data_IF_706873470410
#
_entry.id   IF_706873470410
#
_cell.length_a   1.000
_cell.length_b   1.000
_cell.length_c   1.000
_cell.angle_alpha   90.00
_cell.angle_beta   90.00
_cell.angle_gamma   90.00
#
_symmetry.space_group_name_H-M   'P 1'
#
loop_
_entity.id
_entity.type
_entity.pdbx_description
1 polymer ?
#
# COMPACT_ATOMS: atom_id res chain seq x y z
N UNK A 1 18.16 10.84 -21.01
CA UNK A 1 17.09 10.51 -19.69
C UNK A 1 17.16 8.93 -19.63
N UNK A 2 16.78 7.89 -18.18
CA UNK A 2 16.53 6.85 -18.34
C UNK A 2 15.08 6.22 -18.56
N UNK A 3 14.76 5.03 -19.15
CA UNK A 3 13.63 4.55 -19.12
C UNK A 3 12.78 4.36 -17.25
N UNK A 4 13.39 4.80 -16.58
CA UNK A 4 13.44 4.46 -15.29
C UNK A 4 12.77 5.62 -14.56
N UNK A 5 13.27 6.77 -15.22
CA UNK A 5 12.80 8.29 -15.28
C UNK A 5 11.77 8.78 -16.06
N UNK A 6 11.81 8.17 -17.10
CA UNK A 6 10.35 8.59 -18.14
C UNK A 6 9.42 7.95 -17.22
N UNK A 7 9.41 6.76 -16.04
CA UNK A 7 8.47 5.90 -15.57
C UNK A 7 7.85 6.71 -14.30
N UNK A 8 8.73 7.43 -13.57
CA UNK A 8 8.61 7.99 -12.74
C UNK A 8 8.25 9.26 -13.06
N UNK A 9 8.27 9.93 -13.81
CA UNK A 9 7.50 11.20 -14.39
C UNK A 9 6.17 10.82 -14.44
N UNK A 10 5.73 9.55 -15.29
CA UNK A 10 4.56 9.66 -15.81
C UNK A 10 3.64 9.10 -14.04
N UNK A 11 4.62 8.46 -13.51
CA UNK A 11 3.93 8.46 -12.30
C UNK A 11 3.48 10.09 -11.54
N UNK A 12 4.65 10.50 -11.49
CA UNK A 12 3.95 12.19 -10.70
C UNK A 12 3.36 12.43 -11.20
N UNK A 13 2.91 12.86 -12.35
CA UNK A 13 2.30 13.34 -13.17
C UNK A 13 0.55 13.00 -12.97
N UNK A 14 0.28 11.69 -12.34
CA UNK A 14 -0.89 10.66 -11.42
C UNK A 14 -0.65 9.50 -10.60
N UNK A 15 -0.19 10.61 -9.32
CA UNK A 15 -0.27 9.19 -8.11
C UNK A 15 -1.07 8.83 -8.08
N UNK A 16 -0.51 7.28 -7.93
CA UNK A 16 -1.85 6.10 -8.16
C UNK A 16 -2.34 5.84 -6.16
N UNK A 17 -3.05 4.80 -5.83
CA UNK A 17 -2.97 4.28 -4.48
C UNK A 17 -2.20 3.34 -5.22
N UNK A 18 -1.36 2.52 -4.29
CA UNK A 18 -0.64 1.55 -4.31
C UNK A 18 -0.89 0.47 -2.53
N UNK A 19 -1.66 -0.60 -3.36
CA UNK A 19 -1.64 -1.53 -1.85
C UNK A 19 -0.59 -2.39 -2.00
N UNK A 20 -0.17 -2.47 -0.21
CA UNK A 20 1.41 -3.13 0.13
C UNK A 20 0.79 -4.11 1.09
N UNK A 21 0.92 -5.29 0.98
CA UNK A 21 0.33 -6.61 2.04
C UNK A 21 1.56 -6.63 2.95
N UNK A 22 2.73 -6.09 2.77
CA UNK A 22 4.00 -6.77 3.21
C UNK A 22 4.27 -6.12 4.04
N UNK A 23 4.21 -4.98 5.18
CA UNK A 23 5.14 -4.44 5.66
C UNK A 23 5.43 -4.29 6.87
N UNK A 24 5.81 -5.80 7.25
CA UNK A 24 6.72 -6.14 8.05
C UNK A 24 8.27 -6.01 7.19
N UNK A 25 8.35 -5.66 6.19
CA UNK A 25 9.29 -6.32 5.55
C UNK A 25 9.97 -4.58 5.22
N UNK A 26 11.12 -4.34 5.77
CA UNK A 26 12.00 -3.27 6.07
C UNK A 26 11.79 -2.66 4.72
N UNK A 27 12.25 -3.74 3.76
CA UNK A 27 12.12 -2.78 1.84
C UNK A 27 10.96 -1.93 1.82
N UNK A 28 9.47 -2.52 1.93
CA UNK A 28 8.71 -2.25 1.92
C UNK A 28 8.33 -0.76 2.40
N UNK A 29 8.01 -0.61 3.81
CA UNK A 29 8.46 0.54 4.59
C UNK A 29 9.38 1.60 4.19
N UNK A 30 10.60 1.69 3.83
CA UNK A 30 11.66 2.42 2.96
C UNK A 30 10.99 3.16 1.51
N UNK A 31 10.57 1.98 0.83
CA UNK A 31 9.66 2.22 -0.46
C UNK A 31 8.49 3.23 -0.30
N UNK A 32 7.75 2.53 0.69
CA UNK A 32 6.52 3.48 1.14
C UNK A 32 6.89 4.64 1.46
N UNK A 33 7.65 5.27 2.31
CA UNK A 33 8.36 6.28 2.72
C UNK A 33 8.74 7.16 1.41
N UNK A 34 9.80 6.77 0.47
CA UNK A 34 10.24 6.99 -0.44
C UNK A 34 9.72 7.35 -1.44
N UNK A 35 8.19 6.43 -1.61
CA UNK A 35 7.57 6.62 -3.12
C UNK A 35 6.67 7.88 -3.05
N UNK A 36 6.29 8.05 -1.65
CA UNK A 36 4.91 9.29 -1.28
C UNK A 36 5.97 10.38 -1.11
N UNK A 37 7.36 10.25 -0.93
CA UNK A 37 8.21 11.44 -0.96
C UNK A 37 8.58 12.18 -2.10
N UNK A 38 8.40 10.78 -2.99
CA UNK A 38 8.97 11.28 -4.23
C UNK A 38 7.82 11.93 -5.36
N UNK A 39 6.21 11.85 -4.72
CA UNK A 39 5.08 11.76 -5.55
C UNK A 39 4.70 11.12 -6.39
N UNK A 40 5.22 9.73 -6.28
CA UNK A 40 4.79 8.87 -7.41
C UNK A 40 3.84 7.51 -7.20
N UNK A 41 3.81 8.02 -6.04
CA UNK A 41 3.00 6.69 -5.15
C UNK A 41 1.85 7.17 -4.24
N UNK A 42 0.97 6.93 -3.90
CA UNK A 42 0.07 7.06 -2.36
C UNK A 42 -0.02 5.76 -2.03
N UNK A 43 0.95 5.07 -1.26
CA UNK A 43 0.75 3.77 -0.37
C UNK A 43 -0.19 3.65 0.59
N UNK A 44 -0.73 2.64 0.42
CA UNK A 44 -1.37 2.06 1.59
C UNK A 44 -1.11 0.52 2.45
N UNK A 45 -0.71 0.76 2.96
CA UNK A 45 0.14 -0.34 4.33
C UNK A 45 -1.03 -1.22 4.71
N UNK A 46 -0.78 -2.78 4.65
CA UNK A 46 -2.42 -3.58 5.06
C UNK A 46 -1.50 -4.12 6.30
N UNK A 47 -2.06 -4.05 7.53
CA UNK A 47 -1.60 -5.13 8.49
C UNK A 47 -2.14 -3.95 10.04
N UNK A 48 -1.63 -4.70 10.94
CA UNK A 48 -1.85 -4.36 12.33
C UNK A 48 -0.90 -3.19 12.28
N UNK A 49 -1.79 -1.72 12.49
CA UNK A 49 -1.22 -0.87 12.72
C UNK A 49 -0.44 -0.50 14.06
N UNK A 50 0.13 -1.23 15.13
CA UNK A 50 0.73 -0.80 16.12
C UNK A 50 1.94 -1.79 15.60
N UNK A 51 2.12 -2.77 14.84
CA UNK A 51 2.94 -3.12 14.36
C UNK A 51 3.70 -2.13 13.08
N UNK A 52 3.19 -2.05 12.39
CA UNK A 52 3.64 -1.02 11.23
C UNK A 52 4.57 0.16 11.70
N UNK A 53 3.81 0.83 13.07
CA UNK A 53 4.07 2.06 13.55
C UNK A 53 5.60 1.48 14.32
N UNK A 54 5.53 0.90 14.63
CA UNK A 54 6.68 0.11 15.86
C UNK A 54 7.64 -0.38 14.74
N UNK A 55 7.51 -0.52 13.96
CA UNK A 55 8.66 -1.61 12.99
C UNK A 55 9.32 -0.07 12.19
N UNK A 56 8.46 1.02 11.82
CA UNK A 56 8.54 2.04 11.10
C UNK A 56 9.88 3.00 12.00
N UNK A 57 8.95 3.37 13.70
CA UNK A 57 9.92 3.72 14.78
C UNK A 57 11.20 3.11 14.92
N UNK A 58 11.26 2.11 14.69
CA UNK A 58 12.61 1.15 14.67
C UNK A 58 13.72 1.47 13.45
N UNK A 59 13.25 1.86 12.72
CA UNK A 59 13.62 2.25 11.49
C UNK A 59 13.99 4.31 11.09
N UNK A 60 13.67 4.91 11.79
CA UNK A 60 13.62 6.02 11.60
C UNK A 60 12.53 6.80 10.20
N UNK A 61 11.60 6.01 10.22
CA UNK A 61 10.70 6.26 9.28
C UNK A 61 9.70 7.20 9.81
N UNK A 62 9.56 8.31 9.14
CA UNK A 62 7.70 8.91 9.50
C UNK A 62 6.85 8.59 8.44
N UNK A 63 5.80 8.07 9.11
CA UNK A 63 4.72 7.35 8.01
C UNK A 63 3.12 8.50 7.72
N UNK A 64 3.94 9.55 7.96
CA UNK A 64 3.08 10.68 8.08
C UNK A 64 2.65 10.95 6.10
N UNK A 65 1.00 10.98 5.93
CA UNK A 65 0.50 10.89 4.77
C UNK A 65 0.40 9.39 3.94
N UNK A 66 0.75 8.45 4.33
CA UNK A 66 0.59 6.82 4.25
C UNK A 66 -0.75 6.72 5.00
N UNK A 67 -1.32 5.64 4.18
CA UNK A 67 -2.88 5.09 5.03
C UNK A 67 -2.20 3.69 5.22
N UNK A 68 -2.88 3.53 6.44
CA UNK A 68 -2.60 2.05 7.04
C UNK A 68 -3.96 1.63 7.20
N UNK A 69 -4.58 0.29 7.11
CA UNK A 69 -5.89 -0.35 7.08
C UNK A 69 -5.54 -1.97 7.34
N UNK A 70 -5.77 -2.31 8.68
CA UNK A 70 -5.75 -3.66 9.09
C UNK A 70 -6.81 -4.32 7.94
N UNK A 71 -6.73 -5.40 7.03
CA UNK A 71 -7.91 -6.22 6.86
C UNK A 71 -8.79 -6.64 7.63
N UNK A 72 -8.52 -7.15 8.61
CA UNK A 72 -9.12 -8.18 9.69
C UNK A 72 -10.32 -6.88 10.36
N UNK A 73 -10.13 -6.08 10.73
CA UNK A 73 -11.11 -5.10 11.33
C UNK A 73 -11.49 -3.67 9.94
N UNK A 74 -11.40 -3.79 9.24
CA UNK A 74 -11.53 -3.00 8.13
C UNK A 74 -13.51 -3.03 8.24
N UNK A 75 -13.86 -1.78 7.84
CA UNK A 75 -15.26 -1.94 7.39
C UNK A 75 -15.89 -2.33 5.83
N UNK A 76 -14.29 -2.69 5.03
CA UNK A 76 -14.26 -2.78 3.82
C UNK A 76 -14.37 -4.54 4.10
N UNK A 77 -14.34 -4.71 4.95
CA UNK A 77 -14.61 -6.43 5.10
C UNK A 77 -15.42 -7.14 4.42
N UNK A 78 -16.48 -6.77 5.02
CA UNK A 78 -17.85 -7.50 4.49
C UNK A 78 -18.28 -6.97 2.96
N UNK A 79 -17.76 -5.95 2.20
CA UNK A 79 -18.27 -5.67 1.09
C UNK A 79 -16.88 -6.37 0.46
N UNK A 80 -16.04 -6.51 0.32
CA UNK A 80 -14.44 -7.70 -0.61
C UNK A 80 -15.22 -8.61 0.05
N UNK A 81 -15.22 -9.46 0.98
CA UNK A 81 -16.10 -10.59 0.87
C UNK A 81 -17.16 -11.05 -0.31
N UNK A 82 -18.00 -9.84 0.07
CA UNK A 82 -19.44 -10.30 -1.31
C UNK A 82 -18.81 -10.39 -2.46
N UNK A 83 -17.84 -9.35 -2.75
CA UNK A 83 -17.45 -9.18 -4.45
C UNK A 83 -16.45 -10.59 -4.81
N UNK A 84 -15.91 -10.81 -4.08
CA UNK A 84 -14.67 -12.01 -4.13
C UNK A 84 -15.75 -13.28 -3.94
N UNK A 85 -16.46 -13.63 -3.41
CA UNK A 85 -17.84 -14.89 -3.30
C UNK A 85 -18.49 -14.71 -4.99
N UNK A 86 -19.01 -13.52 -5.37
CA UNK A 86 -19.21 -13.09 -6.45
C UNK A 86 -18.67 -13.67 -7.27
N UNK A 87 -17.34 -13.10 -7.83
CA UNK A 87 -16.36 -13.01 -8.51
C UNK A 87 -15.86 -14.76 -9.17
N UNK A 88 -16.36 -15.46 -7.34
CA UNK A 88 -15.95 -16.86 -7.95
C UNK A 88 -17.55 -18.11 -8.09
N UNK A 89 -18.65 -17.70 -7.98
CA UNK A 89 -19.47 -18.37 -8.74
C UNK A 89 -19.47 -17.94 -9.95
N UNK A 90 -18.86 -17.19 -11.00
CA UNK A 90 -18.97 -16.91 -12.09
C UNK A 90 -17.54 -17.83 -12.53
N UNK A 91 -17.30 -18.78 -11.95
CA UNK A 91 -16.24 -20.07 -12.66
C UNK A 91 -16.68 -21.65 -12.38
N UNK A 92 -18.21 -21.80 -12.68
CA UNK A 92 -18.66 -22.94 -13.47
C UNK A 92 -18.39 -22.82 -14.50
N UNK A 93 -17.11 -23.72 -14.81
CA UNK A 93 -16.65 -24.38 -15.97
C UNK A 93 -17.81 -25.15 -16.81
#
# INVERSE_FOLDING_TARGET
MSIIETIKDRARNRPMKVALPEPEDERILRASVASLKEGIAMPVLLGSRGVIERNASALGLNLEGIEILDPLTSDHLNDFVREYCRAREVRAI
#
